data_IF_875599077725
#
_entry.id   IF_875599077725
#
_cell.length_a   1.000
_cell.length_b   1.000
_cell.length_c   1.000
_cell.angle_alpha   90.00
_cell.angle_beta   90.00
_cell.angle_gamma   90.00
#
_symmetry.space_group_name_H-M   'P 1'
#
loop_
_entity.id
_entity.type
_entity.pdbx_description
1 polymer ?
#
# COMPACT_ATOMS: atom_id res chain seq x y z
N UNK A 1 -11.44 -14.22 -0.88
CA UNK A 1 -9.61 -14.07 -0.72
C UNK A 1 -9.59 -15.45 0.57
N UNK A 2 -8.56 -16.26 0.40
CA UNK A 2 -8.07 -17.48 1.08
C UNK A 2 -7.34 -16.82 2.21
N UNK A 3 -6.56 -16.25 2.23
CA UNK A 3 -5.60 -16.55 3.62
C UNK A 3 -5.70 -15.04 4.40
N UNK A 4 -6.67 -13.75 3.66
CA UNK A 4 -6.94 -12.63 4.68
C UNK A 4 -8.11 -12.31 4.72
N UNK A 5 -8.48 -11.41 5.65
CA UNK A 5 -10.27 -10.56 5.93
C UNK A 5 -10.02 -9.81 4.50
N UNK A 6 -11.01 -9.87 4.14
CA UNK A 6 -11.54 -8.71 3.32
C UNK A 6 -11.79 -7.61 3.85
N UNK A 7 -12.18 -7.64 4.83
CA UNK A 7 -12.74 -6.33 5.66
C UNK A 7 -11.16 -5.18 6.28
N UNK A 8 -10.21 -5.82 6.11
CA UNK A 8 -9.15 -5.57 6.60
C UNK A 8 -8.19 -5.17 5.24
N UNK A 9 -8.59 -6.04 4.35
CA UNK A 9 -8.00 -5.86 2.60
C UNK A 9 -8.66 -4.36 2.39
N UNK A 10 -9.94 -4.24 2.53
CA UNK A 10 -10.50 -3.38 2.26
C UNK A 10 -9.87 -1.83 2.80
N UNK A 11 -10.11 -1.69 4.12
CA UNK A 11 -9.70 -0.95 4.96
C UNK A 11 -7.66 -0.34 4.72
N UNK A 12 -7.35 -1.02 3.89
CA UNK A 12 -5.83 -0.81 3.47
C UNK A 12 -6.20 -0.53 2.09
N UNK A 13 -6.72 -0.90 1.25
CA UNK A 13 -6.66 -0.56 0.10
C UNK A 13 -7.45 0.58 -0.41
N UNK A 14 -8.87 1.38 0.46
CA UNK A 14 -9.80 2.64 0.60
C UNK A 14 -8.54 3.55 -0.19
N UNK A 15 -7.33 3.85 0.29
CA UNK A 15 -6.93 5.31 -0.51
C UNK A 15 -6.29 5.01 -2.24
N UNK A 16 -6.29 3.94 -2.60
CA UNK A 16 -5.87 3.57 -3.60
C UNK A 16 -7.32 3.91 -4.70
N UNK A 17 -8.38 3.85 -4.22
CA UNK A 17 -9.86 4.31 -4.99
C UNK A 17 -9.40 5.54 -5.75
N UNK A 18 -9.72 5.74 -6.90
CA UNK A 18 -10.28 7.29 -7.36
C UNK A 18 -11.42 8.00 -6.61
N UNK A 19 -11.57 9.00 -6.67
CA UNK A 19 -12.70 9.77 -6.43
C UNK A 19 -13.89 9.56 -6.33
N UNK A 20 -14.60 8.95 -7.70
CA UNK A 20 -15.82 8.33 -8.19
C UNK A 20 -15.59 6.80 -7.89
N UNK A 21 -14.44 6.07 -6.99
CA UNK A 21 -14.30 4.78 -7.13
C UNK A 21 -14.92 3.95 -5.76
N UNK A 22 -15.14 2.72 -5.43
CA UNK A 22 -15.07 2.28 -4.41
C UNK A 22 -14.86 0.96 -3.68
N UNK A 23 -14.17 0.72 -2.75
CA UNK A 23 -13.72 -0.65 -2.17
C UNK A 23 -14.27 -1.07 -0.93
N UNK A 24 -15.02 -2.33 -1.12
CA UNK A 24 -15.54 -2.68 0.52
C UNK A 24 -15.36 -4.21 0.62
N UNK A 25 -15.41 -4.66 1.70
CA UNK A 25 -15.93 -6.12 1.69
C UNK A 25 -17.24 -6.50 1.49
N UNK A 26 -17.31 -7.37 0.61
CA UNK A 26 -18.52 -8.53 0.82
C UNK A 26 -18.51 -9.50 1.96
N UNK A 27 -19.14 -9.57 2.81
CA UNK A 27 -18.87 -10.33 4.51
C UNK A 27 -19.24 -11.31 4.17
N UNK A 28 -20.24 -11.80 3.34
CA UNK A 28 -20.78 -13.00 3.09
C UNK A 28 -19.92 -14.06 2.12
N UNK A 29 -18.89 -13.62 1.90
CA UNK A 29 -18.54 -13.87 0.40
C UNK A 29 -17.21 -14.18 1.08
N UNK A 30 -16.42 -13.38 1.93
CA UNK A 30 -15.32 -13.06 2.09
C UNK A 30 -14.37 -12.52 0.37
N UNK A 31 -14.89 -11.37 -0.26
CA UNK A 31 -14.84 -11.11 -1.14
C UNK A 31 -14.26 -9.53 -1.27
N UNK A 32 -13.72 -8.63 -2.10
CA UNK A 32 -13.95 -7.30 -2.21
C UNK A 32 -14.62 -7.03 -3.54
N UNK A 33 -15.40 -6.17 -3.45
CA UNK A 33 -15.96 -5.53 -4.38
C UNK A 33 -15.18 -3.97 -4.72
N UNK A 34 -14.60 -3.97 -6.16
CA UNK A 34 -14.25 -2.80 -6.51
C UNK A 34 -14.63 -2.14 -7.77
N UNK A 35 -14.85 -0.91 -7.79
CA UNK A 35 -15.29 -0.19 -8.65
C UNK A 35 -14.73 1.26 -9.04
N UNK A 36 -13.92 0.97 -10.25
CA UNK A 36 -12.85 2.41 -10.32
C UNK A 36 -12.45 2.09 -11.99
N UNK A 37 -11.72 2.83 -12.38
CA UNK A 37 -11.25 3.08 -14.05
C UNK A 37 -10.97 1.07 -14.08
N UNK A 38 -10.63 0.67 -15.43
CA UNK A 38 -10.26 -0.70 -15.79
C UNK A 38 -8.90 -0.12 -15.61
N UNK A 39 -7.99 0.23 -15.56
CA UNK A 39 -6.74 0.25 -15.05
C UNK A 39 -6.19 0.00 -13.39
N UNK A 40 -6.90 0.79 -12.50
CA UNK A 40 -6.47 1.08 -11.67
C UNK A 40 -7.46 -0.10 -11.40
N UNK A 41 -8.18 -0.41 -11.13
CA UNK A 41 -9.34 -1.96 -11.22
C UNK A 41 -8.09 -3.14 -10.91
N UNK A 42 -6.99 -3.13 -12.14
CA UNK A 42 -6.32 -4.31 -12.25
C UNK A 42 -5.29 -3.96 -11.29
N UNK A 43 -4.88 -2.65 -11.15
CA UNK A 43 -3.87 -2.61 -10.18
C UNK A 43 -3.96 -2.89 -8.93
N UNK A 44 -4.98 -2.34 -8.28
CA UNK A 44 -5.72 -3.03 -7.04
C UNK A 44 -6.12 -4.64 -6.69
N UNK A 45 -6.29 -5.16 -7.81
CA UNK A 45 -6.61 -6.73 -8.17
C UNK A 45 -4.99 -7.27 -7.67
N UNK A 46 -4.08 -6.74 -8.46
CA UNK A 46 -2.83 -7.34 -8.57
C UNK A 46 -2.60 -7.17 -6.58
N UNK A 47 -2.29 -5.97 -6.12
CA UNK A 47 -2.44 -5.85 -4.72
C UNK A 47 -2.93 -6.61 -3.85
N UNK A 48 -4.49 -7.08 -4.01
CA UNK A 48 -5.25 -8.36 -3.37
C UNK A 48 -4.78 -9.09 -3.31
N UNK A 49 -4.02 -10.25 -4.62
CA UNK A 49 -3.56 -11.13 -4.79
C UNK A 49 -1.87 -11.21 -3.68
N UNK A 50 -1.54 -10.46 -3.78
CA UNK A 50 -0.03 -10.00 -2.77
C UNK A 50 -0.26 -10.13 -1.34
N UNK A 51 -1.43 -9.23 -1.21
CA UNK A 51 -2.15 -9.38 0.17
C UNK A 51 -2.68 -10.81 0.59
N UNK A 52 -3.40 -11.59 0.04
CA UNK A 52 -4.20 -12.93 0.03
C UNK A 52 -3.06 -14.22 -0.26
N UNK A 53 -1.30 -13.97 -0.40
CA UNK A 53 -0.43 -14.78 -0.85
C UNK A 53 -0.13 -15.58 0.39
N UNK A 54 -0.65 -15.19 1.44
CA UNK A 54 -0.53 -16.90 2.56
C UNK A 54 1.01 -16.69 3.23
N UNK A 55 1.71 -15.76 2.92
CA UNK A 55 3.13 -16.09 3.34
C UNK A 55 3.87 -14.54 4.08
N UNK A 56 3.71 -13.96 5.62
CA UNK A 56 3.84 -12.48 5.83
C UNK A 56 4.20 -11.93 4.47
N UNK A 57 3.75 -11.10 3.83
CA UNK A 57 3.71 -9.87 3.16
C UNK A 57 2.96 -9.05 4.43
N UNK A 58 3.28 -9.27 5.51
CA UNK A 58 2.80 -7.76 6.61
C UNK A 58 2.95 -6.38 5.73
N UNK A 59 2.31 -5.64 6.41
CA UNK A 59 2.23 -4.23 5.85
C UNK A 59 2.78 -3.56 7.07
N UNK A 60 3.69 -2.08 6.89
CA UNK A 60 3.82 -1.54 7.82
C UNK A 60 3.68 0.37 7.42
N UNK A 61 2.44 0.43 8.46
CA UNK A 61 2.59 2.17 7.75
C UNK A 61 2.97 3.27 8.78
N UNK A 62 3.24 3.91 8.12
CA UNK A 62 4.08 5.37 8.58
C UNK A 62 3.02 6.32 7.95
N UNK A 63 2.72 7.11 9.07
CA UNK A 63 1.90 8.21 9.09
C UNK A 63 3.31 9.21 8.87
N UNK A 64 3.00 10.56 8.18
CA UNK A 64 4.24 11.33 7.84
C UNK A 64 3.07 13.01 7.97
N UNK A 65 4.51 13.68 9.00
CA UNK A 65 3.98 14.70 9.88
C UNK A 65 4.34 16.30 9.11
N UNK A 66 5.34 15.95 7.86
CA UNK A 66 5.72 17.20 7.28
C UNK A 66 5.48 16.95 5.58
N UNK A 67 6.06 16.11 5.59
CA UNK A 67 6.10 15.64 3.82
C UNK A 67 5.12 15.00 3.79
N UNK A 68 4.42 15.25 2.04
CA UNK A 68 3.28 14.73 1.67
C UNK A 68 3.68 13.83 0.56
N UNK A 69 2.67 12.47 1.55
CA UNK A 69 2.88 10.72 1.10
C UNK A 69 3.43 10.47 -0.06
N UNK A 70 2.47 11.34 -1.46
CA UNK A 70 2.38 11.35 -3.07
C UNK A 70 3.68 11.16 -3.20
N UNK A 71 4.25 12.32 -2.35
CA UNK A 71 5.93 12.61 -3.30
C UNK A 71 6.90 12.18 -2.51
N UNK A 72 6.64 11.90 -1.34
CA UNK A 72 8.01 10.42 -0.46
C UNK A 72 7.43 9.17 -1.06
N UNK A 73 6.54 8.61 -1.55
CA UNK A 73 6.37 7.49 -1.68
C UNK A 73 7.08 7.40 -3.62
N UNK A 74 6.88 9.00 -4.22
CA UNK A 74 7.70 8.61 -5.67
C UNK A 74 9.13 7.89 -5.12
N UNK A 75 10.19 8.95 -4.08
CA UNK A 75 11.18 9.33 -3.95
C UNK A 75 11.85 7.45 -3.47
N UNK A 76 11.04 7.39 -2.57
CA UNK A 76 10.68 5.87 -2.22
C UNK A 76 11.01 4.47 -3.18
N UNK A 77 9.98 4.48 -4.49
CA UNK A 77 10.31 4.17 -5.13
C UNK A 77 11.06 3.78 -6.07
N UNK A 78 11.59 5.57 -6.64
CA UNK A 78 13.19 5.07 -7.43
C UNK A 78 13.86 4.60 -6.37
N UNK A 79 13.91 5.31 -4.72
CA UNK A 79 15.37 4.43 -4.31
C UNK A 79 14.99 2.42 -3.94
N UNK A 80 14.07 2.20 -4.37
CA UNK A 80 14.17 0.71 -4.49
C UNK A 80 14.49 0.04 -5.50
N UNK A 81 14.36 0.92 -6.98
CA UNK A 81 15.52 0.35 -7.97
C UNK A 81 14.50 -0.51 -9.02
N UNK A 82 14.96 -1.08 -9.75
CA UNK A 82 14.83 -2.26 -10.50
C UNK A 82 15.44 -3.15 -9.91
N UNK A 83 16.47 -3.64 -8.99
CA UNK A 83 16.95 -4.55 -8.05
C UNK A 83 16.13 -4.77 -6.74
N UNK A 84 14.78 -4.40 -6.66
CA UNK A 84 14.51 -5.02 -5.36
C UNK A 84 14.28 -6.53 -5.38
N UNK A 85 14.87 -7.19 -4.57
CA UNK A 85 15.50 -8.13 -3.62
C UNK A 85 13.96 -8.71 -3.18
N UNK A 86 13.27 -9.74 -4.40
CA UNK A 86 12.16 -10.18 -4.43
C UNK A 86 10.67 -9.67 -5.19
N UNK A 87 10.38 -10.32 -5.99
CA UNK A 87 8.82 -9.92 -5.80
C UNK A 87 7.93 -9.45 -5.46
N UNK A 88 7.73 -9.13 -4.03
CA UNK A 88 6.81 -8.30 -3.19
C UNK A 88 7.35 -7.36 -2.10
N UNK A 89 8.13 -6.44 -2.35
CA UNK A 89 8.17 -5.43 -2.12
C UNK A 89 7.95 -3.82 -2.72
N UNK A 90 6.75 -3.01 -1.89
CA UNK A 90 5.60 -2.29 -2.45
C UNK A 90 5.42 -1.23 -1.58
N UNK A 91 5.54 0.33 -2.02
CA UNK A 91 5.36 1.31 -1.25
C UNK A 91 4.06 1.85 -2.16
N UNK A 92 3.02 2.32 -1.51
CA UNK A 92 1.76 2.91 -1.45
C UNK A 92 1.27 4.20 -1.01
N UNK A 93 1.26 5.50 -1.17
CA UNK A 93 0.95 6.33 -0.60
C UNK A 93 -0.47 6.30 -0.44
N UNK A 94 -1.20 6.27 0.57
CA UNK A 94 -2.26 7.13 1.10
C UNK A 94 -2.48 9.05 1.25
N UNK A 95 -2.71 9.31 0.11
CA UNK A 95 -2.88 10.73 0.04
C UNK A 95 -3.76 11.14 0.90
N UNK A 96 -4.97 10.49 1.35
CA UNK A 96 -5.83 11.42 2.13
C UNK A 96 -6.10 11.33 3.47
N UNK A 97 -4.93 10.19 3.95
CA UNK A 97 -4.65 10.16 5.24
C UNK A 97 -3.67 10.80 5.47
N UNK A 98 -2.82 11.22 4.37
CA UNK A 98 -1.54 11.47 4.28
C UNK A 98 -0.41 10.47 4.96
N UNK A 99 0.20 9.18 5.04
CA UNK A 99 0.29 7.92 5.34
C UNK A 99 0.76 6.97 4.19
N UNK A 100 1.98 6.85 4.18
CA UNK A 100 2.47 5.52 3.57
C UNK A 100 2.21 3.74 4.37
N UNK A 101 1.95 3.27 3.02
CA UNK A 101 1.65 1.54 3.41
C UNK A 101 2.89 0.65 2.26
N UNK A 102 3.57 0.39 3.46
CA UNK A 102 5.00 -0.68 3.22
C UNK A 102 4.77 -1.83 2.65
N UNK A 103 4.30 -2.60 1.90
CA UNK A 103 4.86 -4.27 1.51
C UNK A 103 6.15 -4.81 1.16
N UNK A 104 6.41 -5.91 1.96
CA UNK A 104 7.38 -6.87 1.44
C UNK A 104 7.89 -7.39 3.14
N UNK A 105 9.19 -8.18 3.08
CA UNK A 105 9.56 -8.99 4.14
C UNK A 105 9.81 -7.88 5.20
N UNK A 106 10.27 -8.30 6.47
CA UNK A 106 10.49 -7.43 7.71
C UNK A 106 11.67 -6.75 7.55
N UNK A 107 12.60 -7.07 7.16
CA UNK A 107 13.70 -6.06 6.73
C UNK A 107 13.61 -5.10 5.89
N UNK A 108 13.10 -5.57 4.52
CA UNK A 108 12.84 -4.16 3.49
C UNK A 108 11.36 -3.36 4.37
N UNK A 109 10.67 -3.51 5.11
CA UNK A 109 9.71 -2.78 5.94
C UNK A 109 10.41 -2.12 7.14
N UNK A 110 11.20 -2.46 7.63
CA UNK A 110 12.44 -1.85 8.65
C UNK A 110 13.06 -0.53 7.82
N UNK A 111 13.63 -0.99 6.92
CA UNK A 111 14.53 -0.24 6.17
C UNK A 111 13.58 0.96 5.69
N UNK A 112 12.46 0.36 4.50
CA UNK A 112 11.57 1.85 4.12
C UNK A 112 11.23 2.89 4.75
N UNK A 113 10.56 2.00 6.26
CA UNK A 113 10.03 2.65 7.20
C UNK A 113 11.19 3.94 8.18
N UNK A 114 12.73 3.54 7.91
CA UNK A 114 13.59 4.30 8.34
C UNK A 114 13.52 5.11 7.03
N UNK A 115 13.59 5.12 5.99
CA UNK A 115 13.80 6.05 5.01
C UNK A 115 12.32 7.04 4.71
N UNK A 116 10.94 6.64 5.18
CA UNK A 116 10.47 7.57 4.76
C UNK A 116 10.05 8.18 6.02
N UNK A 117 10.69 8.27 7.53
CA UNK A 117 11.10 9.54 8.56
C UNK A 117 12.18 10.06 8.16
N UNK A 118 13.30 9.59 7.39
CA UNK A 118 13.76 10.55 6.91
C UNK A 118 14.15 11.59 6.00
N UNK A 119 13.06 11.24 5.14
CA UNK A 119 12.29 11.82 3.74
C UNK A 119 11.24 13.43 4.89
N UNK A 120 10.88 12.41 5.94
CA UNK A 120 9.60 13.47 6.97
C UNK A 120 10.19 14.49 7.69
N UNK A 121 10.72 15.66 6.74
CA UNK A 121 11.33 16.36 7.48
C UNK A 121 10.87 17.85 7.06
N UNK A 122 10.60 19.04 8.24
CA UNK A 122 9.84 20.19 8.02
C UNK A 122 10.63 21.00 7.22
N UNK A 123 10.03 21.57 6.36
CA UNK A 123 9.92 22.74 5.20
C UNK A 123 10.90 23.52 5.93
N UNK A 124 12.16 23.90 6.09
CA UNK A 124 13.12 25.40 6.00
C UNK A 124 12.54 26.02 5.90
#
# INVERSE_FOLDING_TARGET
LNASVAADVAGLLRPLVSTNGYVGPSASANALIITDTASNARRIAELVRQLDGGTRHDYSVVELRHAQASDVAKVMQQSLGKKAEGPSSQVIADASANRLVILGNKAVRERLSKLAHSLDTQPT
#
